data_IF_304597084918
#
_entry.id   IF_304597084918
#
_cell.length_a   1.000
_cell.length_b   1.000
_cell.length_c   1.000
_cell.angle_alpha   90.00
_cell.angle_beta   90.00
_cell.angle_gamma   90.00
#
_symmetry.space_group_name_H-M   'P 1'
#
loop_
_entity.id
_entity.type
_entity.pdbx_description
1 polymer ?
#
# COMPACT_ATOMS: atom_id res chain seq x y z
N UNK A 1 -51.58 -45.97 49.12
CA UNK A 1 -50.56 -46.40 48.47
C UNK A 1 -49.08 -45.05 48.05
N UNK A 2 -47.91 -45.17 48.60
CA UNK A 2 -47.28 -43.64 48.64
C UNK A 2 -45.96 -44.67 47.61
N UNK A 3 -45.87 -43.68 46.49
CA UNK A 3 -44.46 -44.02 45.80
C UNK A 3 -43.53 -42.81 45.87
N UNK A 4 -42.66 -42.69 46.76
CA UNK A 4 -41.34 -41.78 47.04
C UNK A 4 -40.45 -42.50 46.22
N UNK A 5 -39.56 -42.03 45.50
CA UNK A 5 -38.59 -42.60 44.41
C UNK A 5 -37.22 -41.35 44.70
N UNK A 6 -36.72 -41.92 45.83
CA UNK A 6 -35.18 -41.21 46.27
C UNK A 6 -34.46 -41.62 44.99
N UNK A 7 -33.95 -40.41 44.05
CA UNK A 7 -32.44 -40.55 43.44
C UNK A 7 -31.37 -39.79 44.31
N UNK A 8 -30.23 -39.85 45.01
CA UNK A 8 -29.33 -38.78 45.16
C UNK A 8 -28.30 -39.63 44.08
N UNK A 9 -27.59 -38.76 43.65
CA UNK A 9 -26.18 -38.27 43.70
C UNK A 9 -25.20 -39.13 43.03
N UNK A 10 -25.04 -39.02 41.63
CA UNK A 10 -23.50 -38.72 41.40
C UNK A 10 -22.87 -37.42 41.18
N UNK A 11 -21.36 -37.21 42.08
CA UNK A 11 -21.33 -36.10 41.35
C UNK A 11 -19.76 -35.90 40.10
N UNK A 12 -19.94 -35.38 39.04
CA UNK A 12 -18.93 -35.42 38.33
C UNK A 12 -18.26 -33.73 38.67
N UNK A 13 -17.11 -33.74 39.47
CA UNK A 13 -16.31 -32.29 38.83
C UNK A 13 -15.46 -32.32 37.96
N UNK A 14 -15.51 -31.20 36.97
CA UNK A 14 -14.35 -31.23 36.06
C UNK A 14 -14.32 -30.06 35.60
N UNK A 15 -14.63 -28.89 35.92
CA UNK A 15 -13.35 -28.03 35.68
C UNK A 15 -12.89 -27.59 34.37
N UNK A 16 -12.83 -26.18 34.13
CA UNK A 16 -13.08 -25.28 32.85
C UNK A 16 -13.67 -25.50 31.68
N UNK A 17 -14.75 -25.05 31.11
CA UNK A 17 -14.62 -24.49 29.83
C UNK A 17 -14.67 -22.91 30.25
N UNK A 18 -13.86 -22.17 30.45
CA UNK A 18 -13.63 -20.69 30.40
C UNK A 18 -12.78 -20.70 29.29
N UNK A 19 -12.47 -20.61 27.93
CA UNK A 19 -11.89 -20.96 27.28
C UNK A 19 -12.76 -20.74 25.90
N UNK A 20 -13.73 -19.71 25.26
CA UNK A 20 -14.51 -20.06 24.38
C UNK A 20 -14.26 -18.41 23.58
N UNK A 21 -13.85 -17.36 24.38
CA UNK A 21 -13.18 -16.36 24.29
C UNK A 21 -11.76 -15.97 23.77
N UNK A 22 -11.03 -16.96 23.14
CA UNK A 22 -9.73 -16.41 22.90
C UNK A 22 -8.83 -17.20 21.89
N UNK A 23 -10.07 -17.68 20.75
CA UNK A 23 -9.74 -18.12 19.88
C UNK A 23 -10.62 -17.12 18.31
N UNK A 24 -8.98 -16.07 18.16
CA UNK A 24 -9.35 -15.31 16.75
C UNK A 24 -9.95 -13.91 16.87
N UNK A 25 -9.48 -13.20 17.54
CA UNK A 25 -8.90 -11.62 17.23
C UNK A 25 -7.63 -11.65 16.46
N UNK A 26 -7.48 -12.42 14.95
CA UNK A 26 -6.27 -13.00 14.36
C UNK A 26 -6.88 -13.09 13.13
N UNK A 27 -7.77 -12.43 12.05
CA UNK A 27 -8.49 -12.43 11.28
C UNK A 27 -8.65 -11.18 10.50
N UNK A 28 -7.65 -10.66 10.64
CA UNK A 28 -7.12 -9.48 9.95
C UNK A 28 -5.59 -9.63 9.41
N UNK A 29 -5.44 -11.09 9.42
CA UNK A 29 -4.30 -11.57 7.85
C UNK A 29 -4.91 -11.77 6.80
N UNK A 30 -4.58 -10.20 6.04
CA UNK A 30 -4.50 -10.72 4.50
C UNK A 30 -5.35 -11.33 4.05
N UNK A 31 -6.22 -11.02 3.55
CA UNK A 31 -6.93 -11.58 2.25
C UNK A 31 -5.74 -10.62 1.02
N UNK A 32 -4.39 -11.45 0.54
CA UNK A 32 -4.04 -11.67 -0.61
C UNK A 32 -5.26 -12.18 -1.27
N UNK A 33 -5.33 -10.97 -2.79
CA UNK A 33 -6.14 -11.88 -3.40
C UNK A 33 -6.40 -10.45 -4.77
N UNK A 34 -5.06 -10.62 -6.06
CA UNK A 34 -5.00 -10.04 -7.10
C UNK A 34 -4.98 -8.53 -7.34
N UNK A 35 -5.51 -7.92 -6.18
CA UNK A 35 -6.03 -6.19 -6.23
C UNK A 35 -5.51 -5.56 -5.14
N UNK A 36 -4.17 -4.90 -5.38
CA UNK A 36 -4.20 -3.99 -3.64
C UNK A 36 -5.21 -3.18 -3.68
N UNK A 37 -5.57 -2.20 -2.42
CA UNK A 37 -6.30 -0.66 -2.20
C UNK A 37 -7.22 -0.48 -3.61
N UNK A 38 -8.22 -1.92 -4.14
CA UNK A 38 -8.75 -1.51 -5.24
C UNK A 38 -10.28 -0.89 -4.51
N UNK A 39 -10.58 -0.80 -3.61
CA UNK A 39 -11.69 -0.65 -2.54
C UNK A 39 -11.29 0.66 -2.19
N UNK A 40 -10.41 1.50 -2.80
CA UNK A 40 -10.41 2.92 -1.89
C UNK A 40 -11.62 3.72 -2.25
N UNK A 41 -12.33 4.16 -1.49
CA UNK A 41 -13.90 5.33 -1.46
C UNK A 41 -13.83 6.40 -2.36
N UNK A 42 -14.28 6.92 -3.06
CA UNK A 42 -14.40 8.14 -3.72
C UNK A 42 -13.70 9.20 -2.62
N UNK A 43 -12.15 9.35 -2.82
CA UNK A 43 -11.87 10.71 -2.53
C UNK A 43 -10.25 9.89 -1.78
N UNK A 44 -9.93 8.87 -1.62
CA UNK A 44 -8.87 8.45 -0.72
C UNK A 44 -7.85 8.25 -1.70
N UNK A 45 -6.65 8.35 -1.37
CA UNK A 45 -5.50 8.46 -2.62
C UNK A 45 -5.46 6.64 -2.58
N UNK A 46 -5.09 6.01 -3.65
CA UNK A 46 -4.59 4.96 -3.60
C UNK A 46 -2.94 4.38 -3.08
N UNK A 47 -2.51 5.89 -2.81
CA UNK A 47 -0.63 5.88 -1.93
C UNK A 47 -1.50 6.11 -0.49
N UNK A 48 -2.54 6.58 0.15
CA UNK A 48 -2.59 6.81 1.29
C UNK A 48 -2.98 5.63 1.35
N UNK A 49 -3.97 4.48 0.76
CA UNK A 49 -4.17 2.99 1.12
C UNK A 49 -2.93 2.19 1.16
N UNK A 50 -1.51 2.62 0.54
CA UNK A 50 -0.51 1.94 0.63
C UNK A 50 0.62 1.65 1.91
N UNK A 51 0.82 3.47 1.71
CA UNK A 51 0.96 3.79 3.28
C UNK A 51 0.49 3.14 4.39
N UNK A 52 -0.69 2.98 4.31
CA UNK A 52 -1.30 2.74 5.85
C UNK A 52 -1.21 0.89 5.84
N UNK A 53 -1.77 0.35 4.48
CA UNK A 53 -1.66 -1.39 5.01
C UNK A 53 0.13 -1.31 5.42
N UNK A 54 1.07 -0.96 4.46
CA UNK A 54 2.23 -1.50 4.59
C UNK A 54 3.05 -0.87 5.81
N UNK A 55 2.80 -0.34 6.47
CA UNK A 55 3.03 0.64 7.42
C UNK A 55 4.47 1.75 6.77
N UNK A 56 4.30 2.63 5.98
CA UNK A 56 5.13 2.97 4.97
C UNK A 56 6.42 2.52 4.62
N UNK A 57 6.22 1.44 4.21
CA UNK A 57 7.32 0.53 3.37
C UNK A 57 7.00 0.64 2.14
N UNK A 58 5.48 0.76 1.57
CA UNK A 58 4.89 0.68 0.14
C UNK A 58 4.41 1.85 -0.19
N UNK A 59 4.34 3.07 0.10
CA UNK A 59 3.97 4.34 -0.26
C UNK A 59 3.34 4.98 -1.51
N UNK A 60 3.97 3.63 -2.62
CA UNK A 60 2.86 3.91 -4.29
C UNK A 60 2.75 3.27 -4.31
N UNK A 61 1.65 3.70 -5.01
CA UNK A 61 0.89 2.44 -5.93
C UNK A 61 1.18 2.09 -7.87
N UNK A 62 1.50 0.96 -8.01
CA UNK A 62 1.46 0.38 -9.43
C UNK A 62 -0.18 0.44 -10.06
N UNK A 63 -0.86 1.46 -10.89
CA UNK A 63 -1.49 1.03 -11.49
C UNK A 63 -2.34 0.07 -12.28
N UNK A 64 -1.07 0.27 -13.24
CA UNK A 64 -1.43 -1.19 -14.16
C UNK A 64 -1.27 -2.53 -13.46
N UNK A 65 -0.22 -3.02 -12.07
CA UNK A 65 -1.09 -4.60 -11.71
C UNK A 65 -1.65 -4.12 -10.42
N UNK A 66 -1.93 -2.93 -10.21
CA UNK A 66 -2.91 -2.50 -9.08
C UNK A 66 -2.91 -3.06 -7.35
N UNK A 67 -1.11 -2.60 -7.59
CA UNK A 67 -0.58 -3.28 -6.35
C UNK A 67 0.67 -2.13 -5.89
N UNK A 68 0.77 -2.02 -4.55
CA UNK A 68 1.48 -1.11 -3.79
C UNK A 68 3.39 -1.67 -4.13
N UNK A 69 3.67 -0.71 -4.04
CA UNK A 69 5.28 -0.95 -4.28
C UNK A 69 6.04 0.28 -3.59
N UNK A 70 7.53 -0.11 -3.14
CA UNK A 70 8.24 0.49 -2.63
C UNK A 70 8.87 1.83 -3.70
N UNK A 71 9.65 3.19 -2.99
CA UNK A 71 9.69 3.95 -3.63
C UNK A 71 11.38 3.35 -4.50
N UNK A 72 11.25 3.88 -5.68
CA UNK A 72 12.77 3.71 -6.05
C UNK A 72 13.80 4.57 -5.79
N UNK A 73 15.31 4.31 -5.96
CA UNK A 73 16.11 5.00 -5.46
C UNK A 73 16.46 6.31 -6.45
N UNK A 74 17.32 7.33 -5.78
CA UNK A 74 17.52 8.69 -6.62
C UNK A 74 18.15 8.01 -7.72
N UNK A 75 17.59 8.47 -9.48
CA UNK A 75 18.30 7.90 -10.24
C UNK A 75 17.80 6.60 -11.17
N UNK A 76 16.60 5.89 -10.40
CA UNK A 76 15.92 5.21 -11.08
C UNK A 76 14.18 5.35 -11.32
N UNK A 77 13.51 4.81 -12.31
CA UNK A 77 12.53 4.99 -12.15
C UNK A 77 11.82 3.60 -12.53
N UNK A 78 10.21 3.71 -11.43
CA UNK A 78 9.81 2.20 -11.77
C UNK A 78 9.29 2.25 -13.32
N UNK A 79 9.56 1.22 -13.74
CA UNK A 79 9.09 0.22 -14.80
C UNK A 79 7.96 -0.49 -14.82
N UNK A 80 6.60 -0.12 -15.14
CA UNK A 80 5.28 -0.34 -14.67
C UNK A 80 5.61 -1.91 -15.28
N UNK A 81 5.86 -2.47 -16.34
CA UNK A 81 5.81 -3.47 -17.18
C UNK A 81 6.50 -4.63 -16.82
N UNK A 82 8.02 -3.75 -16.36
CA UNK A 82 8.81 -5.02 -15.79
C UNK A 82 8.44 -5.17 -14.41
N UNK A 83 7.73 -4.12 -13.62
CA UNK A 83 7.47 -4.41 -12.35
C UNK A 83 8.77 -4.03 -11.28
N UNK A 84 9.75 -3.47 -11.79
CA UNK A 84 10.70 -3.28 -11.20
C UNK A 84 11.72 -1.57 -11.65
N UNK A 85 12.49 -1.42 -10.06
CA UNK A 85 12.79 0.36 -10.45
C UNK A 85 14.33 -0.16 -11.45
N UNK A 86 14.37 0.89 -12.84
CA UNK A 86 15.43 0.63 -13.67
C UNK A 86 16.46 1.85 -12.74
N UNK A 87 17.45 1.93 -12.85
CA UNK A 87 18.96 2.45 -13.08
C UNK A 87 18.93 3.42 -14.34
N UNK A 88 18.29 4.48 -14.76
CA UNK A 88 19.13 5.03 -16.16
C UNK A 88 19.79 6.41 -15.97
N UNK A 89 21.12 6.86 -16.48
CA UNK A 89 21.34 7.93 -16.60
C UNK A 89 20.70 9.44 -16.75
N UNK A 90 20.64 10.06 -15.95
CA UNK A 90 19.67 11.56 -15.93
C UNK A 90 18.59 11.57 -15.48
N UNK A 91 17.55 10.12 -15.50
CA UNK A 91 16.65 9.82 -14.15
C UNK A 91 16.34 11.16 -13.29
N UNK A 92 16.01 12.06 -13.12
CA UNK A 92 15.23 12.71 -12.35
C UNK A 92 13.78 13.12 -12.10
N UNK A 93 13.10 13.70 -10.38
CA UNK A 93 11.87 13.99 -10.74
C UNK A 93 10.70 13.43 -10.88
N UNK A 94 11.25 11.64 -10.61
CA UNK A 94 9.91 10.52 -11.16
C UNK A 94 9.14 11.03 -9.87
N UNK A 95 9.73 10.89 -8.51
CA UNK A 95 8.78 10.52 -7.57
C UNK A 95 8.86 11.46 -6.36
N UNK A 96 8.09 11.67 -5.35
CA UNK A 96 7.95 12.85 -4.82
C UNK A 96 8.16 12.02 -3.14
N UNK A 97 9.20 12.98 -2.78
CA UNK A 97 9.68 12.50 -1.28
C UNK A 97 8.41 11.89 -0.57
N UNK A 98 8.43 11.05 0.51
CA UNK A 98 7.06 10.97 0.98
C UNK A 98 7.56 11.53 2.64
N UNK A 99 5.93 11.61 3.14
CA UNK A 99 5.65 12.57 4.70
C UNK A 99 5.90 11.49 5.63
N UNK A 100 6.13 11.70 6.81
CA UNK A 100 5.76 10.68 8.18
C UNK A 100 5.50 9.56 8.01
N UNK A 101 4.17 9.47 7.38
CA UNK A 101 2.81 8.70 7.01
C UNK A 101 3.17 7.72 6.02
N UNK A 102 4.14 7.50 5.68
CA UNK A 102 4.16 7.01 3.90
C UNK A 102 3.59 7.85 2.71
N UNK A 103 2.77 8.85 3.04
CA UNK A 103 2.36 9.36 1.76
C UNK A 103 3.14 10.40 1.14
N UNK A 104 2.97 10.49 -0.41
CA UNK A 104 3.58 11.35 -0.90
C UNK A 104 3.48 12.61 -0.36
N UNK A 105 4.46 13.37 -0.40
CA UNK A 105 4.68 14.57 0.12
C UNK A 105 3.58 15.91 -0.86
N UNK A 106 3.62 15.29 -2.39
CA UNK A 106 3.03 15.66 -3.68
C UNK A 106 1.95 14.84 -4.47
N UNK A 107 1.41 14.88 -4.89
CA UNK A 107 0.82 14.31 -6.49
C UNK A 107 1.44 14.23 -7.23
N UNK A 108 1.86 12.56 -7.43
CA UNK A 108 2.46 11.97 -8.66
C UNK A 108 2.03 12.76 -9.80
N UNK A 109 0.96 13.22 -10.45
CA UNK A 109 0.64 13.56 -11.38
C UNK A 109 1.05 14.69 -11.82
N UNK A 110 1.30 15.81 -10.65
CA UNK A 110 2.13 16.85 -10.85
C UNK A 110 3.28 17.37 -10.10
N UNK A 111 4.45 16.18 -9.81
CA UNK A 111 4.97 16.55 -9.13
C UNK A 111 6.62 16.20 -10.08
N UNK A 112 6.70 15.28 -11.04
CA UNK A 112 7.56 15.78 -12.00
C UNK A 112 7.67 16.77 -12.76
N UNK A 113 6.04 17.65 -13.33
CA UNK A 113 6.06 19.02 -13.48
C UNK A 113 7.08 19.91 -12.55
N UNK A 114 6.38 20.38 -11.53
CA UNK A 114 7.19 21.02 -10.47
C UNK A 114 8.14 20.67 -9.98
N UNK A 115 8.95 19.62 -10.27
CA UNK A 115 10.29 19.35 -9.79
C UNK A 115 11.47 19.85 -10.56
N UNK A 116 10.96 19.89 -12.11
CA UNK A 116 11.58 20.28 -13.50
C UNK A 116 11.42 21.62 -13.38
N UNK A 117 10.44 22.54 -12.71
CA UNK A 117 10.17 24.03 -12.74
C UNK A 117 11.18 24.36 -11.62
N UNK A 118 11.31 23.83 -10.70
CA UNK A 118 12.38 24.00 -9.59
C UNK A 118 13.59 24.09 -9.77
N UNK A 119 13.98 23.24 -10.68
CA UNK A 119 15.46 22.47 -11.52
C UNK A 119 15.70 23.58 -12.43
N UNK A 120 14.50 24.86 -12.82
CA UNK A 120 15.24 25.64 -14.02
C UNK A 120 14.97 24.98 -15.13
N UNK A 121 14.28 23.82 -15.38
CA UNK A 121 13.89 23.29 -16.68
C UNK A 121 11.97 23.33 -16.67
N UNK A 122 11.45 23.42 -18.21
CA UNK A 122 10.28 23.41 -18.78
C UNK A 122 9.44 22.49 -18.26
N UNK A 123 10.23 21.33 -18.90
CA UNK A 123 9.41 19.95 -18.48
C UNK A 123 9.72 19.04 -18.70
N UNK A 124 8.58 17.80 -17.93
CA UNK A 124 9.33 16.74 -17.86
C UNK A 124 9.09 16.12 -18.98
N UNK A 125 10.12 14.80 -19.69
CA UNK A 125 9.86 14.00 -20.74
C UNK A 125 9.63 12.53 -20.08
N UNK A 126 8.29 12.13 -20.21
CA UNK A 126 7.99 11.25 -19.51
C UNK A 126 8.80 9.63 -20.32
N UNK A 127 9.21 10.04 -21.62
CA UNK A 127 9.42 8.52 -22.02
C UNK A 127 11.37 8.86 -21.66
N UNK A 128 11.79 9.52 -21.26
CA UNK A 128 13.23 9.57 -20.55
C UNK A 128 13.17 9.86 -19.27
N UNK A 129 12.14 9.79 -18.52
CA UNK A 129 12.02 10.00 -17.24
C UNK A 129 13.13 11.30 -16.63
N UNK A 130 13.14 12.35 -17.50
CA UNK A 130 14.07 13.28 -17.18
C UNK A 130 13.24 15.02 -17.34
N UNK A 131 14.15 15.89 -16.63
CA UNK A 131 13.75 17.28 -16.38
C UNK A 131 14.10 17.60 -17.90
N UNK A 132 13.57 18.36 -19.15
CA UNK A 132 14.16 18.95 -20.35
C UNK A 132 13.45 20.65 -20.22
N UNK A 133 14.65 21.23 -21.23
CA UNK A 133 14.64 22.55 -21.40
C UNK A 133 13.86 23.06 -22.40
N UNK A 134 13.50 22.22 -23.71
CA UNK A 134 12.65 21.99 -24.79
C UNK A 134 11.10 21.00 -24.78
N UNK A 135 10.35 21.31 -25.26
CA UNK A 135 8.81 20.51 -25.05
C UNK A 135 9.78 19.30 -25.64
N UNK A 136 9.20 18.31 -25.06
CA UNK A 136 9.81 16.73 -25.71
C UNK A 136 8.71 16.36 -26.75
N UNK A 137 9.07 15.77 -27.85
CA UNK A 137 8.35 15.47 -29.04
C UNK A 137 7.54 14.11 -28.64
N UNK A 138 6.48 14.16 -28.92
CA UNK A 138 6.04 12.84 -28.33
C UNK A 138 5.98 11.95 -29.43
N UNK A 139 6.37 10.61 -29.28
CA UNK A 139 7.06 9.81 -30.83
C UNK A 139 5.56 8.89 -31.09
#
# INVERSE_FOLDING_TARGET
MSFATVFRAFPFPARFLVAHHVLFPLWIGTACGEVECAAVDVGSHHEACCAKIYDEAKPYYNYLTQRCREACDEGSYYDEKKRECVEADGVECVEPPTKSDGEPLFPLETYSYKCCVKKGKLYYDDEQHRCTTRSPTRS
#
